data_IF_829451442875
#
_entry.id   IF_829451442875
#
_cell.length_a   1.000
_cell.length_b   1.000
_cell.length_c   1.000
_cell.angle_alpha   90.00
_cell.angle_beta   90.00
_cell.angle_gamma   90.00
#
_symmetry.space_group_name_H-M   'P 1'
#
loop_
_entity.id
_entity.type
_entity.pdbx_description
1 polymer ?
#
# COMPACT_ATOMS: atom_id res chain seq x y z
N UNK A 1 3.97 19.13 -6.36
CA UNK A 1 4.96 18.22 -6.36
C UNK A 1 4.60 17.26 -5.13
N UNK A 2 3.75 17.34 -3.72
CA UNK A 2 3.41 16.47 -2.93
C UNK A 2 2.84 15.37 -3.70
N UNK A 3 1.68 15.42 -4.60
CA UNK A 3 1.10 14.94 -5.19
C UNK A 3 1.72 13.91 -5.88
N UNK A 4 2.92 13.92 -5.89
CA UNK A 4 3.70 13.08 -6.94
C UNK A 4 4.53 11.93 -6.38
N UNK A 5 4.55 12.28 -4.65
CA UNK A 5 5.16 10.95 -4.23
C UNK A 5 3.84 10.61 -3.19
N UNK A 6 3.96 9.23 -2.92
CA UNK A 6 3.56 8.63 -1.98
C UNK A 6 3.40 8.79 -0.55
N UNK A 7 3.31 9.98 0.01
CA UNK A 7 3.50 10.58 1.15
C UNK A 7 1.95 10.80 1.99
N UNK A 8 0.83 10.33 1.55
CA UNK A 8 0.01 10.76 2.04
C UNK A 8 -0.80 9.03 1.99
N UNK A 9 -1.52 9.14 2.99
CA UNK A 9 -1.75 7.14 3.67
C UNK A 9 -2.96 7.19 2.19
N UNK A 10 -2.77 5.78 1.81
CA UNK A 10 -3.60 4.99 1.04
C UNK A 10 -5.14 5.05 1.81
N UNK A 11 -4.98 5.01 3.50
CA UNK A 11 -6.17 4.66 4.20
C UNK A 11 -6.00 5.59 5.03
N UNK A 12 -6.48 7.07 4.87
CA UNK A 12 -6.36 8.11 5.99
C UNK A 12 -6.81 7.74 7.68
N UNK A 13 -6.31 8.07 8.44
CA UNK A 13 -6.79 7.84 9.81
C UNK A 13 -7.06 6.26 10.09
N UNK A 14 -6.01 5.06 9.30
CA UNK A 14 -5.98 3.85 9.98
C UNK A 14 -4.74 3.76 10.65
N UNK A 15 -4.82 2.95 11.73
CA UNK A 15 -4.13 2.52 12.24
C UNK A 15 -2.86 1.37 11.01
N UNK A 16 -1.33 1.71 12.26
CA UNK A 16 -0.02 0.70 11.80
C UNK A 16 -0.26 -0.58 13.07
N UNK A 17 -0.56 -1.89 12.03
CA UNK A 17 -0.50 -2.70 13.04
C UNK A 17 0.62 -4.23 12.58
N UNK A 18 1.41 -3.26 11.46
CA UNK A 18 2.44 -4.18 11.40
C UNK A 18 3.71 -3.66 10.35
N UNK A 19 4.83 -3.16 11.16
CA UNK A 19 5.66 -2.23 10.02
C UNK A 19 6.84 -3.04 9.28
N UNK A 20 7.31 -2.19 8.53
CA UNK A 20 8.32 -2.67 7.95
C UNK A 20 9.69 -3.34 8.04
N UNK A 21 10.51 -4.46 7.60
CA UNK A 21 11.61 -4.54 7.97
C UNK A 21 12.00 -6.09 8.66
N UNK A 22 13.15 -6.22 9.03
CA UNK A 22 12.80 -7.70 9.74
C UNK A 22 12.85 -7.50 11.27
N UNK A 23 11.95 -8.72 11.46
CA UNK A 23 11.10 -9.01 12.87
C UNK A 23 11.05 -10.63 13.24
N UNK A 24 11.16 -10.82 14.71
CA UNK A 24 10.93 -12.23 15.11
C UNK A 24 9.71 -12.63 15.12
N UNK A 25 9.92 -14.24 14.41
CA UNK A 25 9.01 -14.91 14.47
C UNK A 25 8.32 -15.29 15.55
N UNK A 26 6.84 -14.97 16.07
CA UNK A 26 7.14 -15.68 17.68
C UNK A 26 6.74 -16.69 17.97
N UNK A 27 6.71 -17.97 16.55
CA UNK A 27 6.13 -19.62 17.06
C UNK A 27 7.25 -19.61 16.61
N UNK A 28 8.74 -19.88 15.87
CA UNK A 28 10.03 -20.51 15.00
C UNK A 28 10.79 -19.32 15.55
N UNK A 29 10.50 -18.68 15.91
CA UNK A 29 11.84 -17.76 16.36
C UNK A 29 12.78 -16.98 15.60
N UNK A 30 12.74 -17.63 14.15
CA UNK A 30 13.46 -17.18 13.01
C UNK A 30 12.93 -15.74 12.66
N UNK A 31 14.17 -14.75 12.08
CA UNK A 31 13.89 -13.24 11.41
C UNK A 31 13.17 -13.44 10.35
N UNK A 32 12.22 -12.58 10.28
CA UNK A 32 11.40 -13.15 8.68
C UNK A 32 11.46 -11.46 8.46
N UNK A 33 11.44 -10.89 7.22
CA UNK A 33 11.37 -9.89 6.43
C UNK A 33 9.59 -9.44 6.29
N UNK A 34 9.31 -8.39 6.38
CA UNK A 34 8.00 -7.56 5.91
C UNK A 34 8.34 -6.47 5.07
N UNK A 35 7.83 -6.74 3.82
CA UNK A 35 8.24 -5.97 2.86
C UNK A 35 7.69 -4.89 2.27
N UNK A 36 7.02 -4.61 3.18
CA UNK A 36 5.94 -3.65 3.50
C UNK A 36 5.53 -3.12 4.77
N UNK A 37 4.11 -2.76 5.05
CA UNK A 37 3.18 -2.43 6.30
C UNK A 37 1.62 -2.43 5.77
N UNK A 38 1.42 -3.05 7.08
CA UNK A 38 0.09 -3.27 7.36
C UNK A 38 -0.77 -2.28 8.17
N UNK A 39 -2.01 -1.82 7.78
CA UNK A 39 -3.02 -0.77 7.90
C UNK A 39 -4.12 -1.89 8.41
N UNK A 40 -4.75 -1.65 9.87
CA UNK A 40 -5.79 -1.99 10.23
C UNK A 40 -7.27 -1.48 9.29
N UNK A 41 -7.98 -1.93 8.86
CA UNK A 41 -9.42 -1.55 8.10
C UNK A 41 -10.30 -2.85 8.29
N UNK A 42 -11.41 -2.29 7.75
CA UNK A 42 -12.19 -3.29 7.40
C UNK A 42 -12.69 -3.57 6.12
N UNK A 43 -13.18 -4.79 5.79
CA UNK A 43 -13.74 -5.37 4.30
C UNK A 43 -14.22 -3.82 3.88
N UNK A 44 -14.56 -3.75 2.89
CA UNK A 44 -15.05 -2.64 1.70
C UNK A 44 -14.38 -1.34 2.29
N UNK A 45 -13.79 -0.94 2.87
CA UNK A 45 -13.03 0.33 3.33
C UNK A 45 -12.45 0.86 1.76
N UNK A 46 -12.36 2.00 1.74
CA UNK A 46 -12.33 2.30 0.35
C UNK A 46 -10.54 2.50 0.24
N UNK A 47 -9.79 2.42 -0.73
CA UNK A 47 -8.18 2.69 -0.73
C UNK A 47 -8.09 3.89 -1.74
N UNK A 48 -7.62 4.31 -1.16
CA UNK A 48 -6.79 6.02 -2.11
C UNK A 48 -5.25 5.60 -2.86
N UNK A 49 -5.40 6.02 -3.81
CA UNK A 49 -4.21 6.50 -4.26
C UNK A 49 -3.18 7.43 -3.50
N UNK A 50 -1.85 7.02 -3.07
CA UNK A 50 -1.18 8.03 -2.37
C UNK A 50 -0.88 8.96 -3.41
N UNK A 51 -0.41 9.00 -4.30
CA UNK A 51 0.11 10.09 -5.45
C UNK A 51 -0.38 9.78 -6.82
N UNK A 52 -0.26 10.28 -7.62
CA UNK A 52 -0.85 10.37 -9.05
C UNK A 52 0.61 8.77 -9.61
N UNK A 53 -0.58 8.57 -10.72
CA UNK A 53 0.21 7.47 -11.27
C UNK A 53 -0.64 6.85 -12.51
N UNK A 54 0.05 5.65 -13.16
CA UNK A 54 -0.58 4.77 -13.70
C UNK A 54 -0.53 3.00 -13.16
N UNK A 55 -1.81 2.75 -13.67
CA UNK A 55 -1.78 1.47 -13.09
C UNK A 55 -1.16 0.52 -14.01
N UNK A 56 -0.04 -0.15 -12.77
CA UNK A 56 1.08 -1.37 -13.58
C UNK A 56 -0.04 -2.69 -13.90
N UNK A 57 -0.43 -2.58 -12.66
CA UNK A 57 -1.51 -4.00 -12.39
C UNK A 57 -2.38 -3.98 -11.63
N UNK A 58 -3.28 -5.08 -11.90
CA UNK A 58 -4.79 -5.10 -11.39
C UNK A 58 -4.95 -6.25 -11.78
N UNK A 59 -5.24 -6.81 -11.04
CA UNK A 59 -5.32 -8.70 -10.38
C UNK A 59 -5.18 -9.43 -9.41
N UNK A 60 -5.49 -10.61 -9.93
CA UNK A 60 -4.82 -11.85 -9.01
C UNK A 60 -2.77 -11.98 -8.53
N UNK A 61 -2.35 -11.87 -7.86
CA UNK A 61 -1.19 -12.16 -7.58
C UNK A 61 -0.42 -12.58 -6.30
N UNK A 62 -0.31 -13.83 -6.88
CA UNK A 62 -0.13 -15.07 -5.98
C UNK A 62 -0.81 -14.84 -4.31
N UNK A 63 0.48 -14.72 -3.09
CA UNK A 63 -0.60 -14.56 -1.66
C UNK A 63 -0.63 -13.09 -1.53
N UNK A 64 -1.01 -12.39 -2.14
CA UNK A 64 -0.99 -11.07 -1.97
C UNK A 64 -2.48 -11.12 -1.98
N UNK A 65 -3.63 -11.76 -3.01
CA UNK A 65 -4.93 -12.05 -3.39
C UNK A 65 -4.89 -10.94 -4.59
N UNK A 66 -6.30 -10.54 -4.48
CA UNK A 66 -6.68 -9.26 -5.45
C UNK A 66 -5.26 -7.87 -4.74
N UNK A 67 -4.99 -7.94 -6.00
CA UNK A 67 -3.38 -6.89 -5.58
C UNK A 67 -3.76 -6.17 -6.83
N UNK A 68 -3.19 -4.47 -6.22
CA UNK A 68 -3.14 -3.55 -7.15
C UNK A 68 -1.57 -2.94 -7.42
N UNK A 69 -0.99 -2.40 -8.28
CA UNK A 69 0.00 -2.11 -8.16
C UNK A 69 -0.03 -0.76 -9.40
N UNK A 70 0.29 0.37 -8.46
CA UNK A 70 0.87 2.20 -9.45
C UNK A 70 2.02 2.20 -9.65
N UNK A 71 2.51 2.37 -11.04
CA UNK A 71 3.50 3.24 -10.97
C UNK A 71 3.56 4.63 -11.16
N UNK A 72 4.33 5.33 -10.01
CA UNK A 72 4.89 6.57 -10.20
C UNK A 72 5.48 7.17 -10.67
N UNK A 73 5.91 8.30 -10.63
CA UNK A 73 7.84 8.69 -11.11
C UNK A 73 8.67 8.36 -10.31
N UNK A 74 9.37 8.53 -10.78
CA UNK A 74 11.07 8.11 -10.23
C UNK A 74 10.92 7.11 -9.79
N UNK A 75 11.00 5.94 -10.96
CA UNK A 75 10.94 4.97 -10.21
C UNK A 75 10.31 4.10 -8.91
N UNK A 76 9.22 4.88 -8.58
CA UNK A 76 8.51 4.68 -7.32
C UNK A 76 7.28 4.08 -7.59
N UNK A 77 7.20 2.79 -6.96
CA UNK A 77 5.80 2.16 -7.36
C UNK A 77 5.08 1.72 -6.08
N UNK A 78 3.70 1.65 -5.92
CA UNK A 78 3.11 1.23 -4.95
C UNK A 78 2.39 0.23 -5.08
N UNK A 79 2.26 -0.63 -4.31
CA UNK A 79 1.54 -2.39 -4.10
C UNK A 79 0.50 -2.31 -2.70
N UNK A 80 -1.00 -2.60 -3.25
CA UNK A 80 -1.77 -2.99 -2.78
C UNK A 80 -2.48 -4.19 -2.50
N UNK A 81 -2.60 -5.00 -1.44
CA UNK A 81 -2.65 -6.19 -1.25
C UNK A 81 -4.05 -7.02 -0.63
N UNK A 82 -4.04 -7.87 -0.83
CA UNK A 82 -5.60 -8.83 -0.13
C UNK A 82 -6.69 -7.74 -0.07
N UNK A 83 -6.99 -7.31 -1.40
CA UNK A 83 -8.11 -6.27 -1.56
C UNK A 83 -9.50 -7.29 -2.09
N UNK A 84 -10.82 -6.85 -1.68
CA UNK A 84 -12.06 -7.27 -1.69
C UNK A 84 -12.17 -7.14 -3.22
N UNK A 85 -12.22 -5.87 -3.62
CA UNK A 85 -12.53 -5.54 -4.65
C UNK A 85 -11.31 -4.52 -5.55
N UNK A 86 -11.30 -4.56 -6.67
CA UNK A 86 -10.27 -4.25 -7.94
C UNK A 86 -11.34 -2.82 -8.35
N UNK A 87 -11.29 -1.48 -8.56
CA UNK A 87 -12.16 -0.61 -9.04
C UNK A 87 -11.37 -0.08 -10.41
N UNK A 88 -10.02 -0.40 -10.80
CA UNK A 88 -9.34 0.09 -11.85
C UNK A 88 -9.03 -1.42 -12.99
N UNK A 89 -8.20 -0.75 -14.28
CA UNK A 89 -7.69 -1.27 -15.02
C UNK A 89 -5.96 -0.62 -15.38
N UNK A 90 -5.52 -2.11 -15.11
CA UNK A 90 -4.39 -1.83 -15.91
C UNK A 90 -4.03 -0.56 -17.44
N UNK A 91 -3.19 0.23 -17.45
CA UNK A 91 -2.83 1.72 -17.92
C UNK A 91 -3.80 2.21 -17.54
N UNK A 92 -5.18 2.58 -16.93
CA UNK A 92 -5.35 3.52 -16.14
C UNK A 92 -4.95 4.76 -15.49
N UNK A 93 -4.92 6.02 -15.81
CA UNK A 93 -4.09 7.01 -15.03
C UNK A 93 -4.98 7.27 -14.18
N UNK A 94 -4.26 7.60 -12.62
CA UNK A 94 -4.90 7.97 -11.63
C UNK A 94 -4.37 9.22 -11.32
N UNK A 95 -5.50 10.37 -10.50
CA UNK A 95 -4.97 11.43 -9.58
C UNK A 95 -4.87 11.02 -7.91
N UNK A 96 -4.27 11.35 -7.49
CA UNK A 96 -3.82 11.57 -5.83
C UNK A 96 -4.61 11.34 -5.20
N UNK A 97 -5.07 10.81 -4.38
CA UNK A 97 -6.27 10.51 -3.85
C UNK A 97 -7.88 9.99 -4.94
N UNK A 98 -7.41 9.34 -5.51
CA UNK A 98 -8.25 8.56 -6.27
C UNK A 98 -8.70 7.51 -5.41
N UNK A 99 -10.05 6.84 -5.37
CA UNK A 99 -10.26 5.43 -5.22
C UNK A 99 -10.26 4.45 -5.82
N UNK A 100 -8.99 3.38 -5.56
CA UNK A 100 -9.04 2.29 -6.63
C UNK A 100 -8.89 0.92 -6.29
N UNK A 101 -9.42 0.74 -5.02
CA UNK A 101 -10.34 -0.47 -4.75
C UNK A 101 -10.84 -0.62 -3.34
N UNK A 102 -10.79 -1.74 -2.46
CA UNK A 102 -11.17 -1.89 -0.91
C UNK A 102 -10.58 -2.93 -0.28
N UNK A 103 -10.49 -2.17 0.96
CA UNK A 103 -9.86 -3.47 1.46
C UNK A 103 -10.46 -5.15 1.40
N UNK A 104 -9.46 -5.88 1.94
CA UNK A 104 -9.90 -7.25 2.01
C UNK A 104 -9.31 -8.05 2.91
N UNK A 105 -9.49 -9.67 2.76
CA UNK A 105 -8.91 -10.59 3.54
C UNK A 105 -8.56 -11.89 2.72
N UNK A 106 -8.42 -11.09 0.99
CA UNK A 106 -7.90 -11.75 0.01
C UNK A 106 -6.46 -12.59 0.07
N UNK A 107 -6.29 -13.64 -0.32
CA UNK A 107 -5.09 -14.29 -0.75
C UNK A 107 -4.40 -15.19 1.03
N UNK A 108 -3.07 -14.72 0.94
CA UNK A 108 -2.63 -14.90 2.38
C UNK A 108 -3.17 -14.07 3.34
N UNK A 109 -4.19 -14.00 4.17
CA UNK A 109 -3.97 -13.22 4.64
C UNK A 109 -4.71 -13.72 5.58
N UNK A 110 -4.07 -13.32 7.22
CA UNK A 110 -5.23 -13.62 8.63
C UNK A 110 -5.93 -12.97 9.41
N UNK A 111 -6.80 -12.04 8.37
CA UNK A 111 -7.51 -11.09 9.32
C UNK A 111 -7.78 -9.74 8.00
N UNK A 112 -8.62 -9.29 7.74
CA UNK A 112 -8.98 -7.84 7.69
C UNK A 112 -7.91 -6.67 7.40
N UNK A 113 -7.11 -6.02 6.24
CA UNK A 113 -6.26 -4.74 6.75
C UNK A 113 -5.60 -4.99 5.02
N UNK A 114 -4.54 -4.09 4.96
CA UNK A 114 -4.49 -3.77 3.80
C UNK A 114 -2.79 -4.16 3.92
N UNK A 115 -2.17 -4.60 3.10
CA UNK A 115 -0.96 -4.89 3.07
C UNK A 115 0.04 -3.73 2.09
N UNK A 116 0.41 -3.22 2.41
CA UNK A 116 1.02 -1.84 1.96
C UNK A 116 2.83 -1.62 1.54
N UNK A 117 3.38 -1.42 0.01
CA UNK A 117 4.46 -1.83 -0.14
C UNK A 117 4.53 -0.33 -0.85
N UNK A 118 5.66 0.44 -0.37
CA UNK A 118 6.64 1.37 -1.55
C UNK A 118 8.22 0.47 -2.08
N UNK A 119 8.43 0.22 -3.59
CA UNK A 119 9.20 -0.03 -3.98
C UNK A 119 9.96 1.37 -4.68
N UNK A 120 11.39 1.32 -4.68
CA UNK A 120 12.02 2.21 -5.57
C UNK A 120 12.98 1.10 -6.48
N UNK A 121 12.75 1.50 -7.81
CA UNK A 121 13.66 0.64 -9.19
C UNK A 121 13.57 -0.96 -8.43
N UNK A 122 12.40 -1.31 -7.90
CA UNK A 122 12.00 -2.68 -7.60
C UNK A 122 12.61 -3.07 -6.63
N UNK A 123 13.14 -2.52 -5.39
CA UNK A 123 13.48 -2.48 -4.07
C UNK A 123 12.55 -2.55 -3.02
N UNK A 124 11.93 -2.75 -2.36
CA UNK A 124 11.56 -2.62 -1.16
C UNK A 124 12.12 -1.06 -0.28
N UNK A 125 11.31 -0.47 -0.15
CA UNK A 125 11.52 0.54 1.01
C UNK A 125 10.54 0.97 2.10
N UNK A 126 10.74 0.91 3.35
CA UNK A 126 10.04 1.47 4.10
C UNK A 126 9.25 2.40 3.76
N UNK A 127 7.70 1.94 3.62
CA UNK A 127 6.69 3.12 3.36
C UNK A 127 6.38 4.19 4.74
N UNK A 128 6.99 4.48 5.41
CA UNK A 128 6.95 5.23 7.32
C UNK A 128 7.85 6.17 6.60
N UNK A 129 8.85 6.27 5.75
CA UNK A 129 10.22 7.11 5.30
C UNK A 129 8.79 8.06 4.42
N UNK A 130 7.90 7.85 3.45
CA UNK A 130 6.94 8.80 3.06
C UNK A 130 5.67 9.08 3.86
N UNK A 131 5.13 8.11 4.53
CA UNK A 131 4.11 8.21 5.34
C UNK A 131 4.49 9.90 6.87
N UNK A 132 6.15 8.95 6.90
CA UNK A 132 6.12 10.80 8.24
C UNK A 132 6.30 11.88 7.69
N UNK A 133 7.12 11.72 5.94
CA UNK A 133 6.55 13.33 5.77
C UNK A 133 5.79 14.17 5.99
N UNK A 134 4.60 13.23 4.84
CA UNK A 134 3.50 13.11 4.63
C UNK A 134 2.29 13.71 6.23
N UNK A 135 2.37 13.22 7.17
CA UNK A 135 2.14 13.77 8.15
C UNK A 135 3.13 15.25 8.85
N UNK A 136 4.23 15.20 8.77
CA UNK A 136 4.57 16.51 9.15
C UNK A 136 4.00 18.09 8.03
N UNK A 137 4.07 17.32 6.71
CA UNK A 137 3.29 18.70 6.00
C UNK A 137 2.01 18.87 6.20
N UNK A 138 1.08 17.69 6.51
CA UNK A 138 -0.45 17.87 6.69
C UNK A 138 -0.89 19.36 6.58
N UNK A 139 -0.35 20.08 8.25
CA UNK A 139 -1.26 20.86 8.27
C UNK A 139 -0.74 22.32 7.03
N UNK A 140 -0.14 22.02 6.65
CA UNK A 140 0.50 23.07 5.64
C UNK A 140 -0.50 23.05 3.91
N UNK A 141 -1.04 21.96 3.88
CA UNK A 141 -1.50 21.74 2.69
C UNK A 141 -3.42 22.14 2.99
#
# INVERSE_FOLDING_TARGET
QARRYPIASPVPNADITSRFGYRKDPIIGSAAFHGGIDFRAEIGHPIKAPAAGVIEFAGVKGGYGNCIEIRHKNGILTRFGHLSRIRVTEGEKIAAGAVIGDVGNTGRSTGPHLHYEIRVDDNPVDPWRYLSIGRKIAPLL
#
